data_IF_626719822955
#
_entry.id   IF_626719822955
#
_cell.length_a   1.000
_cell.length_b   1.000
_cell.length_c   1.000
_cell.angle_alpha   90.00
_cell.angle_beta   90.00
_cell.angle_gamma   90.00
#
_symmetry.space_group_name_H-M   'P 1'
#
loop_
_entity.id
_entity.type
_entity.pdbx_description
1 polymer ?
#
# COMPACT_ATOMS: atom_id res chain seq x y z
N UNK A 1 24.18 3.68 22.87
CA UNK A 1 24.89 5.05 23.07
C UNK A 1 26.30 4.90 23.27
N UNK A 2 27.13 4.28 21.80
CA UNK A 2 28.39 4.63 22.06
C UNK A 2 29.18 5.27 21.25
N UNK A 3 27.93 6.56 20.45
CA UNK A 3 28.93 7.46 19.60
C UNK A 3 27.61 8.62 19.84
N UNK A 4 26.74 8.26 20.49
CA UNK A 4 25.97 9.61 20.81
C UNK A 4 25.23 9.00 22.07
N UNK A 5 24.80 10.57 22.79
CA UNK A 5 23.88 10.54 24.26
C UNK A 5 22.88 10.99 23.64
N UNK A 6 21.71 10.34 24.84
CA UNK A 6 20.23 10.73 24.55
C UNK A 6 20.05 12.58 24.41
N UNK A 7 21.19 13.10 25.23
CA UNK A 7 20.47 14.73 25.31
C UNK A 7 21.28 15.18 23.92
N UNK A 8 22.65 14.71 23.23
CA UNK A 8 22.98 15.27 21.69
C UNK A 8 22.10 14.51 20.67
N UNK A 9 21.37 13.80 20.80
CA UNK A 9 20.31 13.31 20.08
C UNK A 9 19.11 14.62 20.03
N UNK A 10 18.62 14.40 21.53
CA UNK A 10 17.52 15.57 21.61
C UNK A 10 17.55 16.99 21.15
N UNK A 11 19.06 17.31 21.36
CA UNK A 11 18.96 18.81 21.31
C UNK A 11 19.61 18.83 19.61
N UNK A 12 20.01 17.83 18.72
CA UNK A 12 20.07 17.71 18.01
C UNK A 12 18.79 17.71 16.55
N UNK A 13 17.82 16.88 17.50
CA UNK A 13 15.87 16.48 16.79
C UNK A 13 15.44 17.94 16.94
N UNK A 14 15.38 18.58 18.04
CA UNK A 14 15.01 20.30 18.45
C UNK A 14 15.49 20.91 17.28
N UNK A 15 16.51 21.00 16.91
CA UNK A 15 17.19 22.05 15.51
C UNK A 15 16.26 21.62 14.67
N UNK A 16 16.18 19.96 14.13
CA UNK A 16 15.65 20.09 12.61
C UNK A 16 14.51 20.16 12.87
N UNK A 17 13.52 19.96 14.36
CA UNK A 17 12.23 20.43 14.14
C UNK A 17 11.99 21.94 13.77
N UNK A 18 13.05 23.01 14.33
CA UNK A 18 12.72 24.46 14.05
C UNK A 18 13.48 25.00 13.01
N UNK A 19 14.05 23.99 12.40
CA UNK A 19 14.25 24.28 10.94
C UNK A 19 13.12 23.88 9.79
N UNK A 20 12.40 25.00 9.32
CA UNK A 20 11.17 24.26 8.34
C UNK A 20 11.66 24.49 6.83
N UNK A 21 12.96 23.25 7.04
CA UNK A 21 13.14 23.05 5.81
C UNK A 21 12.34 21.75 5.26
N UNK A 22 10.94 21.98 4.71
CA UNK A 22 10.31 20.87 3.73
C UNK A 22 10.68 21.02 2.61
N UNK A 23 11.81 20.55 2.44
CA UNK A 23 12.14 20.24 0.74
C UNK A 23 10.67 19.24 -0.04
N UNK A 24 9.75 20.12 -0.66
CA UNK A 24 9.11 19.41 -1.10
C UNK A 24 9.15 18.45 -2.57
N UNK A 25 9.67 17.15 -1.63
CA UNK A 25 9.73 15.72 -2.38
C UNK A 25 8.27 15.91 -2.98
N UNK A 26 8.68 15.76 -4.75
CA UNK A 26 7.35 15.30 -5.66
C UNK A 26 6.51 14.17 -5.65
N UNK A 27 5.33 14.09 -5.10
CA UNK A 27 4.33 13.08 -4.66
C UNK A 27 4.11 12.65 -6.15
N UNK A 28 4.43 10.83 -6.00
CA UNK A 28 4.36 10.27 -7.35
C UNK A 28 2.70 9.18 -6.69
N UNK A 29 2.10 9.02 -8.22
CA UNK A 29 0.84 8.55 -8.13
C UNK A 29 1.21 7.72 -9.10
N UNK A 30 0.77 6.41 -8.05
CA UNK A 30 0.94 5.22 -9.00
C UNK A 30 -0.33 4.51 -9.30
N UNK A 31 -0.59 3.60 -10.36
CA UNK A 31 -1.72 2.90 -10.56
C UNK A 31 -1.67 1.57 -10.62
N UNK A 32 -2.22 0.70 -9.67
CA UNK A 32 -2.19 -0.34 -9.29
C UNK A 32 -2.83 -1.51 -9.65
N UNK A 33 -2.69 -2.48 -10.60
CA UNK A 33 -3.97 -3.24 -11.03
C UNK A 33 -4.35 -4.69 -9.64
N UNK A 34 -5.49 -4.78 -9.94
CA UNK A 34 -5.74 -5.48 -8.94
C UNK A 34 -7.07 -6.47 -9.27
N UNK A 35 -6.66 -8.12 -9.71
CA UNK A 35 -7.90 -8.87 -9.68
C UNK A 35 -7.77 -8.65 -8.18
N UNK A 36 -9.91 -8.51 -8.30
CA UNK A 36 -10.47 -8.63 -6.97
C UNK A 36 -11.06 -9.97 -6.98
N UNK A 37 -10.59 -10.91 -6.48
CA UNK A 37 -10.99 -12.24 -6.10
C UNK A 37 -10.12 -12.52 -4.80
N UNK A 38 -10.44 -11.79 -3.82
CA UNK A 38 -9.79 -11.85 -2.57
C UNK A 38 -10.50 -13.17 -1.61
N UNK A 39 -10.10 -13.73 -0.92
CA UNK A 39 -10.96 -14.64 -0.14
C UNK A 39 -11.52 -14.16 0.45
N UNK A 40 -11.54 -12.71 0.84
CA UNK A 40 -12.57 -12.46 2.09
C UNK A 40 -13.37 -11.37 1.73
N UNK A 41 -13.17 -10.95 -0.03
CA UNK A 41 -14.11 -10.12 -0.46
C UNK A 41 -15.89 -10.09 -0.35
N UNK A 42 -16.56 -11.51 -0.57
CA UNK A 42 -17.97 -11.41 -0.35
C UNK A 42 -17.87 -11.20 1.44
N UNK A 43 -17.07 -11.84 2.50
CA UNK A 43 -17.39 -11.25 4.13
C UNK A 43 -17.21 -9.48 4.21
N UNK A 44 -16.31 -8.75 3.36
CA UNK A 44 -16.08 -7.70 3.48
C UNK A 44 -17.48 -7.06 3.13
N UNK A 45 -18.15 -7.32 1.49
CA UNK A 45 -19.44 -6.97 1.00
C UNK A 45 -20.64 -6.81 2.47
N UNK A 46 -20.37 -8.14 2.83
CA UNK A 46 -21.67 -8.61 4.08
C UNK A 46 -21.21 -7.98 5.42
N UNK A 47 -20.34 -7.52 5.40
CA UNK A 47 -20.34 -6.89 6.92
C UNK A 47 -20.47 -5.24 6.79
N UNK A 48 -20.18 -4.71 5.15
CA UNK A 48 -20.08 -2.98 5.15
C UNK A 48 -21.86 -2.61 4.65
N UNK A 49 -22.13 -3.98 4.37
CA UNK A 49 -23.71 -3.78 3.73
C UNK A 49 -23.56 -3.66 2.01
N UNK A 50 -22.74 -3.61 1.48
CA UNK A 50 -22.30 -3.52 0.38
C UNK A 50 -22.10 -4.88 -0.49
N UNK A 51 -22.60 -4.29 -1.65
CA UNK A 51 -22.47 -5.67 -3.08
C UNK A 51 -20.86 -5.59 -3.11
N UNK A 52 -20.15 -6.31 -3.88
CA UNK A 52 -18.67 -6.91 -4.03
C UNK A 52 -18.88 -5.77 -4.78
N UNK A 53 -18.92 -5.45 -6.02
CA UNK A 53 -19.20 -4.41 -7.02
C UNK A 53 -18.81 -3.13 -6.42
N UNK A 54 -19.55 -2.81 -5.27
CA UNK A 54 -19.87 -1.76 -4.59
C UNK A 54 -18.48 -1.43 -3.85
N UNK A 55 -17.88 -1.97 -3.23
CA UNK A 55 -16.58 -2.43 -2.62
C UNK A 55 -15.57 -2.26 -3.90
N UNK A 56 -15.45 -2.82 -4.54
CA UNK A 56 -14.65 -2.75 -5.53
C UNK A 56 -14.30 -1.41 -6.09
N UNK A 57 -15.36 -0.63 -6.59
CA UNK A 57 -15.95 1.06 -7.28
C UNK A 57 -15.76 1.91 -6.25
N UNK A 58 -15.92 1.07 -4.31
CA UNK A 58 -15.48 2.22 -3.61
C UNK A 58 -14.03 2.21 -3.21
N UNK A 59 -13.15 1.14 -3.61
CA UNK A 59 -11.82 1.07 -3.30
C UNK A 59 -10.83 1.72 -4.22
N UNK A 60 -11.59 1.51 -5.93
CA UNK A 60 -11.07 2.09 -6.79
C UNK A 60 -10.95 3.44 -6.95
N UNK A 61 -12.00 3.78 -6.35
CA UNK A 61 -12.71 5.92 -6.70
C UNK A 61 -11.70 6.65 -5.90
N UNK A 62 -11.20 6.10 -5.35
CA UNK A 62 -10.02 7.05 -3.74
C UNK A 62 -8.49 6.86 -3.94
N UNK A 63 -7.79 7.68 -3.41
CA UNK A 63 -6.49 7.88 -4.02
C UNK A 63 -5.69 7.52 -2.08
N UNK A 64 -5.04 6.92 -2.21
CA UNK A 64 -4.31 6.15 -1.02
C UNK A 64 -2.48 6.68 -0.52
N UNK A 65 -2.81 7.50 0.32
CA UNK A 65 -1.33 8.10 0.69
C UNK A 65 -0.78 7.16 1.05
N UNK A 66 0.70 7.09 0.89
CA UNK A 66 1.64 5.56 1.65
C UNK A 66 1.75 6.40 2.76
N UNK A 67 1.73 5.95 4.05
CA UNK A 67 1.88 6.06 5.49
C UNK A 67 3.23 6.17 5.88
N UNK A 68 3.34 4.63 5.38
CA UNK A 68 5.01 4.17 5.85
C UNK A 68 5.29 2.91 4.94
N UNK A 69 6.44 3.08 4.53
CA UNK A 69 6.97 1.83 3.85
C UNK A 69 7.92 0.80 5.14
N UNK A 70 7.21 -0.13 4.92
CA UNK A 70 8.06 -1.66 6.31
C UNK A 70 7.37 -2.19 7.02
N UNK A 71 7.60 -3.41 7.02
CA UNK A 71 6.97 -4.49 7.69
C UNK A 71 7.81 -5.78 7.38
N UNK A 72 7.41 -5.97 5.65
CA UNK A 72 8.53 -6.25 4.53
C UNK A 72 8.91 -5.43 3.45
N UNK A 73 9.84 -5.91 3.40
CA UNK A 73 10.63 -5.42 1.86
C UNK A 73 9.40 -4.76 0.74
N UNK A 74 8.88 -3.16 0.88
CA UNK A 74 8.85 -2.65 -0.03
C UNK A 74 6.79 -2.42 -0.27
N UNK A 75 6.74 -3.11 1.57
CA UNK A 75 4.81 -3.19 1.95
C UNK A 75 4.67 -1.47 1.99
N UNK A 76 3.82 -1.61 1.48
CA UNK A 76 2.71 -0.14 1.89
C UNK A 76 1.78 -0.05 2.70
N UNK A 77 1.95 0.21 3.63
CA UNK A 77 1.25 0.86 4.65
C UNK A 77 0.33 1.97 4.52
N UNK A 78 -1.47 2.41 4.35
CA UNK A 78 -1.48 3.59 3.46
C UNK A 78 -2.73 3.60 4.18
N UNK A 79 -3.27 4.91 4.09
CA UNK A 79 -4.76 5.39 4.81
C UNK A 79 -5.34 6.47 4.06
N UNK A 80 -6.74 7.05 3.88
CA UNK A 80 -7.54 6.64 5.00
C UNK A 80 -8.52 6.21 4.06
N UNK A 81 -8.63 4.38 4.57
CA UNK A 81 -9.79 4.08 3.84
C UNK A 81 -11.07 4.96 3.90
N UNK A 82 -12.18 4.63 3.13
CA UNK A 82 -13.63 5.37 2.88
C UNK A 82 -14.17 4.64 4.41
N UNK A 83 -14.84 5.42 4.78
CA UNK A 83 -15.91 4.62 6.35
C UNK A 83 -16.81 3.79 6.03
N UNK A 84 -16.96 3.43 4.81
CA UNK A 84 -18.04 2.23 4.13
C UNK A 84 -17.33 1.17 4.30
N UNK A 85 -15.62 1.05 4.04
CA UNK A 85 -15.60 0.34 3.95
C UNK A 85 -14.17 -0.35 5.22
N UNK A 86 -14.59 0.32 6.81
CA UNK A 86 -14.24 0.06 7.42
C UNK A 86 -14.41 -1.24 8.50
N UNK A 87 -13.37 -1.66 8.39
CA UNK A 87 -13.84 -3.40 9.32
C UNK A 87 -12.31 -3.72 9.49
N UNK A 88 -12.66 -4.18 11.48
CA UNK A 88 -11.75 -4.55 12.25
C UNK A 88 -10.98 -5.72 11.59
N UNK A 89 -9.66 -5.90 12.39
CA UNK A 89 -8.90 -6.84 12.19
C UNK A 89 -9.41 -8.38 12.39
N UNK A 90 -9.67 -9.47 11.59
CA UNK A 90 -9.87 -10.85 11.71
C UNK A 90 -9.36 -11.44 13.41
N UNK A 91 -10.62 -11.76 13.75
CA UNK A 91 -9.98 -12.41 15.06
C UNK A 91 -9.26 -13.28 15.12
N UNK A 92 -9.03 -13.91 14.35
CA UNK A 92 -7.51 -15.31 13.86
C UNK A 92 -7.23 -14.74 12.81
N UNK A 93 -5.61 -14.81 13.00
CA UNK A 93 -4.25 -14.50 11.77
C UNK A 93 -4.74 -15.39 11.28
N UNK A 94 -4.65 -15.32 9.54
CA UNK A 94 -3.66 -16.27 9.44
C UNK A 94 -2.76 -16.77 8.82
N UNK A 95 -2.10 -17.80 8.86
CA UNK A 95 -0.31 -18.47 9.43
C UNK A 95 0.57 -17.96 8.05
N UNK A 96 -0.26 -17.81 6.77
CA UNK A 96 0.58 -16.99 5.69
C UNK A 96 -0.62 -16.51 4.64
N UNK A 97 -0.50 -15.41 4.38
CA UNK A 97 -1.11 -14.69 3.11
C UNK A 97 -0.60 -14.54 2.39
N UNK A 98 -1.26 -15.08 1.09
CA UNK A 98 -0.33 -15.01 -0.53
C UNK A 98 0.57 -13.77 -0.77
N UNK A 99 1.59 -13.80 -1.34
CA UNK A 99 2.36 -12.60 -2.05
C UNK A 99 1.59 -11.68 -3.01
N UNK A 100 1.08 -10.80 -2.86
CA UNK A 100 0.56 -9.33 -4.01
C UNK A 100 -1.08 -9.28 -3.36
N UNK A 101 -0.98 -9.67 -1.84
CA UNK A 101 -2.74 -9.15 -1.68
C UNK A 101 -3.03 -8.21 -1.20
N UNK A 102 -4.06 -7.59 -1.71
CA UNK A 102 -3.94 -6.50 -1.03
C UNK A 102 -4.87 -6.80 -0.10
N UNK A 103 -5.19 -5.94 0.95
CA UNK A 103 -6.25 -6.36 2.21
C UNK A 103 -6.15 -4.86 2.84
N UNK A 104 -7.41 -5.33 3.49
CA UNK A 104 -7.67 -3.94 5.05
C UNK A 104 -7.90 -4.00 6.09
N UNK A 105 -7.76 -3.16 6.78
CA UNK A 105 -7.84 -3.44 8.14
C UNK A 105 -7.86 -1.97 8.83
N UNK A 106 -8.82 -1.81 9.73
CA UNK A 106 -9.18 -0.45 10.70
C UNK A 106 -9.69 0.67 9.37
N UNK A 107 -8.79 1.23 9.55
CA UNK A 107 -8.91 2.57 8.33
C UNK A 107 -7.65 2.35 7.55
N UNK A 108 -7.31 1.55 7.54
CA UNK A 108 -5.64 1.08 6.51
C UNK A 108 -5.83 0.18 5.57
N UNK A 109 -5.45 0.26 4.35
CA UNK A 109 -4.75 -0.76 3.34
C UNK A 109 -3.62 -1.06 3.39
N UNK A 110 -2.69 -2.10 2.96
CA UNK A 110 -2.17 -2.80 2.54
C UNK A 110 -1.69 -3.53 1.51
N UNK A 111 -0.80 -4.18 1.18
CA UNK A 111 -0.60 -4.90 -0.34
C UNK A 111 0.77 -5.81 0.68
N UNK A 112 0.42 -7.10 0.50
CA UNK A 112 1.41 -7.86 1.02
C UNK A 112 2.71 -8.37 -0.18
N UNK A 113 3.53 -7.72 0.17
CA UNK A 113 4.85 -8.69 -1.07
C UNK A 113 5.50 -9.43 -1.08
N UNK A 114 4.94 -10.29 0.49
CA UNK A 114 5.59 -11.87 0.57
C UNK A 114 4.23 -12.53 1.34
N UNK A 115 4.63 -13.77 1.67
CA UNK A 115 3.81 -14.56 2.28
C UNK A 115 4.26 -14.53 3.66
N UNK A 116 3.15 -13.90 4.33
CA UNK A 116 3.24 -13.69 5.80
C UNK A 116 2.30 -13.61 6.61
N UNK A 117 2.53 -14.15 7.97
CA UNK A 117 1.52 -14.05 8.99
C UNK A 117 0.46 -13.04 8.84
N UNK A 118 -0.75 -12.92 9.10
CA UNK A 118 -1.56 -12.01 8.84
C UNK A 118 -3.19 -11.57 9.31
N UNK A 119 -3.61 -11.17 10.05
CA UNK A 119 -5.18 -10.44 10.55
C UNK A 119 -5.84 -9.46 9.23
N UNK A 120 -5.37 -9.35 8.39
CA UNK A 120 -5.82 -8.36 7.60
C UNK A 120 -7.02 -8.71 6.73
N UNK A 121 -8.29 -8.28 6.45
CA UNK A 121 -9.17 -8.92 4.95
C UNK A 121 -8.44 -8.98 3.79
N UNK A 122 -8.90 -9.61 3.42
CA UNK A 122 -8.28 -10.12 1.26
C UNK A 122 -8.95 -9.98 0.71
N UNK A 123 -8.89 -8.80 -0.36
CA UNK A 123 -9.81 -7.89 -1.44
C UNK A 123 -9.28 -8.51 -2.36
N UNK A 124 -8.30 -9.02 -2.59
CA UNK A 124 -7.76 -9.14 -4.11
C UNK A 124 -6.11 -9.47 -4.32
N UNK A 125 -5.25 -9.33 -5.43
CA UNK A 125 -4.16 -9.65 -5.83
C UNK A 125 -3.94 -9.18 -6.69
N UNK A 126 -2.89 -8.49 -6.53
CA UNK A 126 -2.15 -7.48 -7.53
C UNK A 126 -0.58 -8.06 -7.78
N UNK A 127 -0.56 -8.60 -9.13
CA UNK A 127 0.52 -8.81 -9.97
C UNK A 127 2.04 -7.68 -9.65
N UNK A 128 2.02 -6.53 -8.78
CA UNK A 128 3.42 -5.60 -8.83
C UNK A 128 4.42 -6.50 -8.16
N UNK A 129 5.61 -5.97 -8.09
CA UNK A 129 6.50 -6.50 -7.62
C UNK A 129 7.01 -5.11 -7.16
N UNK A 130 7.09 -5.16 -5.69
CA UNK A 130 7.47 -4.11 -4.76
C UNK A 130 9.04 -3.69 -4.62
N UNK A 131 9.99 -4.78 -4.75
CA UNK A 131 10.79 -4.86 -4.19
C UNK A 131 11.66 -5.61 -4.98
N UNK A 132 12.94 -5.24 -5.70
CA UNK A 132 13.92 -5.86 -6.63
C UNK A 132 15.77 -5.45 -6.44
N UNK A 133 16.18 -6.04 -5.95
CA UNK A 133 17.91 -5.95 -5.12
C UNK A 133 18.21 -5.61 -6.57
N UNK A 134 17.94 -6.15 -7.83
CA UNK A 134 18.80 -5.74 -9.53
C UNK A 134 18.22 -4.52 -10.06
N UNK A 135 17.50 -2.98 -9.34
CA UNK A 135 16.95 -2.07 -9.60
C UNK A 135 17.45 -1.07 -8.32
N UNK A 136 17.35 -0.10 -9.28
CA UNK A 136 17.49 1.50 -8.75
C UNK A 136 16.30 2.04 -9.00
N UNK A 137 15.33 2.57 -8.24
CA UNK A 137 14.89 1.85 -6.49
C UNK A 137 14.80 0.65 -6.18
N UNK A 138 15.16 0.36 -5.13
CA UNK A 138 14.98 -1.33 -4.92
C UNK A 138 13.72 -1.52 -4.34
N UNK A 139 12.85 -0.74 -3.74
CA UNK A 139 11.35 -0.43 -3.51
C UNK A 139 10.74 0.53 -4.31
N UNK A 140 9.95 0.02 -4.93
CA UNK A 140 8.57 0.74 -5.78
C UNK A 140 7.77 1.93 -5.43
N UNK A 141 8.01 2.35 -4.28
CA UNK A 141 7.30 3.42 -3.65
C UNK A 141 8.14 4.19 -2.52
N UNK A 142 8.05 5.16 -2.11
CA UNK A 142 7.91 6.08 -1.41
C UNK A 142 7.03 6.62 0.05
N UNK A 143 7.31 6.90 1.17
CA UNK A 143 6.23 7.49 2.00
C UNK A 143 5.96 9.18 1.53
N UNK A 144 4.60 9.15 1.56
CA UNK A 144 4.36 10.58 0.80
C UNK A 144 3.96 10.38 -0.86
N UNK A 145 4.47 9.48 -1.20
CA UNK A 145 3.67 9.02 -2.91
C UNK A 145 1.89 8.49 -2.34
N UNK A 146 1.55 8.18 -3.69
CA UNK A 146 -0.24 8.07 -3.51
C UNK A 146 -0.22 6.51 -4.41
N UNK A 147 -1.05 5.69 -4.15
CA UNK A 147 -1.57 4.28 -4.60
C UNK A 147 -3.36 4.75 -5.53
N UNK A 148 -3.26 4.25 -6.39
CA UNK A 148 -4.83 4.23 -7.17
C UNK A 148 -5.03 2.84 -7.58
N UNK A 149 -6.29 2.32 -7.53
CA UNK A 149 -5.99 0.83 -7.58
C UNK A 149 -7.65 0.83 -8.74
N UNK A 150 -6.83 -0.04 -9.78
CA UNK A 150 -7.99 -0.25 -10.50
C UNK A 150 -8.27 -1.74 -11.01
N UNK A 151 -9.74 -2.07 -11.47
CA UNK A 151 -10.13 -3.81 -11.54
C UNK A 151 -9.11 -4.03 -12.70
N UNK A 152 -8.67 -5.55 -12.84
CA UNK A 152 -8.20 -6.26 -13.92
C UNK A 152 -8.73 -7.50 -13.51
N UNK A 153 -8.83 -8.31 -14.86
CA UNK A 153 -9.87 -9.42 -14.69
C UNK A 153 -8.30 -11.02 -14.50
N UNK A 154 -8.73 -11.50 -14.69
CA UNK A 154 -7.53 -12.84 -14.04
C UNK A 154 -6.71 -13.32 -15.71
N UNK A 155 -7.37 -12.92 -16.89
CA UNK A 155 -6.14 -12.85 -17.39
C UNK A 155 -5.02 -11.94 -17.30
N UNK A 156 -5.78 -11.08 -17.33
CA UNK A 156 -4.61 -9.83 -16.96
C UNK A 156 -3.50 -9.79 -16.27
N UNK A 157 -4.31 -10.38 -15.18
CA UNK A 157 -3.42 -10.71 -13.99
C UNK A 157 -2.26 -11.43 -14.20
N UNK A 158 -2.72 -12.70 -14.76
CA UNK A 158 -1.37 -13.72 -15.38
C UNK A 158 -0.51 -12.97 -16.00
N UNK A 159 -1.09 -12.27 -16.96
CA UNK A 159 -0.03 -11.33 -18.07
C UNK A 159 0.96 -10.22 -17.03
N UNK A 160 -0.10 -9.67 -16.62
CA UNK A 160 1.46 -8.58 -16.16
C UNK A 160 1.87 -9.44 -14.93
N UNK A 161 1.74 -10.89 -13.97
CA UNK A 161 2.52 -10.65 -13.44
C UNK A 161 3.71 -11.85 -14.15
N UNK A 162 3.53 -12.07 -15.09
CA UNK A 162 4.80 -12.99 -16.18
C UNK A 162 5.67 -11.74 -16.58
N UNK A 163 5.38 -10.30 -16.79
CA UNK A 163 5.75 -9.37 -17.65
C UNK A 163 6.75 -8.63 -15.99
N UNK A 164 6.03 -8.33 -14.97
CA UNK A 164 6.98 -8.14 -13.58
C UNK A 164 7.86 -9.17 -13.22
N UNK A 165 7.56 -10.18 -13.06
CA UNK A 165 8.02 -11.18 -12.80
C UNK A 165 9.78 -11.41 -13.82
N UNK A 166 9.37 -11.24 -15.05
CA UNK A 166 10.92 -10.91 -16.07
C UNK A 166 11.54 -10.04 -15.80
N UNK A 167 10.81 -8.93 -15.44
CA UNK A 167 11.56 -6.95 -15.03
C UNK A 167 11.32 -6.75 -16.53
N UNK A 168 9.94 -6.94 -17.91
CA UNK A 168 9.63 -6.45 -18.63
C UNK A 168 9.10 -5.12 -18.12
N UNK A 169 8.23 -5.24 -17.13
CA UNK A 169 6.80 -4.06 -16.89
C UNK A 169 8.09 -3.39 -15.25
N UNK A 170 7.33 -2.57 -15.29
CA UNK A 170 7.72 -1.20 -13.63
C UNK A 170 6.99 -0.87 -13.35
N UNK A 171 6.33 -0.62 -12.28
CA UNK A 171 5.17 0.00 -11.96
C UNK A 171 5.68 1.60 -12.27
N UNK A 172 4.94 2.45 -13.43
CA UNK A 172 4.92 3.75 -13.62
C UNK A 172 4.50 4.27 -12.69
N UNK A 173 4.60 5.56 -12.58
CA UNK A 173 4.11 6.55 -11.72
C UNK A 173 3.99 7.52 -12.18
N UNK A 174 2.93 8.80 -12.21
CA UNK A 174 2.75 10.12 -12.45
C UNK A 174 2.91 10.97 -11.62
N UNK A 175 3.54 12.42 -12.11
CA UNK A 175 3.34 13.62 -10.50
C UNK A 175 1.78 13.58 -10.15
N UNK A 176 2.17 13.98 -8.84
CA UNK A 176 0.92 14.58 -8.44
C UNK A 176 1.26 15.80 -7.79
N UNK A 177 0.23 16.90 -8.33
CA UNK A 177 0.06 18.44 -7.85
C UNK A 177 -0.78 18.14 -6.37
N UNK A 178 -0.63 18.20 -5.36
CA UNK A 178 -0.96 18.51 -4.14
C UNK A 178 -1.67 19.80 -3.61
N UNK A 179 -2.94 20.20 -4.61
CA UNK A 179 -3.32 21.28 -3.97
C UNK A 179 -3.58 21.22 -2.57
N UNK A 180 -2.77 22.38 -1.85
CA UNK A 180 -2.77 22.45 -0.76
C UNK A 180 -3.92 22.70 0.18
N UNK A 181 -4.97 21.88 0.96
CA UNK A 181 -5.16 22.25 1.83
C UNK A 181 -4.45 21.57 3.08
N UNK A 182 -4.18 22.40 3.85
CA UNK A 182 -3.64 22.91 5.19
C UNK A 182 -4.67 22.83 6.32
#
# INVERSE_FOLDING_TARGET
PLTSTRSEILAFLERCLLEDEHEAVATLRFRVPVWYAGEDLPEIAARTGLSVEQVVALHTSVDFRIFTVGFAPGQPICGVLPDALRLPRRGSPRVAVPPGSVALAGRQLTIYPAATPGGWHLMGRTPVVMFRLDRAPSVVWEPGNVLRFYPIDREQYEHLAAAFASGEEWLSAEPVSIGGER
#
